data_IF_311662251928
#
_entry.id   IF_311662251928
#
_cell.length_a   1.000
_cell.length_b   1.000
_cell.length_c   1.000
_cell.angle_alpha   90.00
_cell.angle_beta   90.00
_cell.angle_gamma   90.00
#
_symmetry.space_group_name_H-M   'P 1'
#
loop_
_entity.id
_entity.type
_entity.pdbx_description
1 polymer ?
#
# COMPACT_ATOMS: atom_id res chain seq x y z
N UNK A 1 -17.53 2.68 -3.33
CA UNK A 1 -16.62 1.07 -3.55
C UNK A 1 -15.05 1.55 -3.28
N UNK A 2 -14.54 2.59 -3.50
CA UNK A 2 -13.05 3.42 -2.62
C UNK A 2 -12.65 3.02 -1.89
N UNK A 3 -13.49 2.75 -0.97
CA UNK A 3 -13.02 2.15 0.31
C UNK A 3 -12.48 0.86 0.72
N UNK A 4 -12.91 -0.10 -0.09
CA UNK A 4 -12.77 -1.30 -0.23
C UNK A 4 -11.94 -1.78 -0.55
N UNK A 5 -11.49 -0.74 -2.18
CA UNK A 5 -9.81 -0.80 -2.53
C UNK A 5 -8.83 -0.95 -1.94
N UNK A 6 -9.28 0.08 -1.08
CA UNK A 6 -7.92 0.55 0.20
C UNK A 6 -7.55 -0.37 1.21
N UNK A 7 -8.58 -1.11 1.67
CA UNK A 7 -8.80 -2.11 2.34
C UNK A 7 -7.90 -3.26 1.79
N UNK A 8 -8.82 -3.98 0.92
CA UNK A 8 -7.82 -4.92 0.31
C UNK A 8 -6.73 -4.53 -0.40
N UNK A 9 -6.25 -3.53 -0.72
CA UNK A 9 -4.80 -3.00 -0.75
C UNK A 9 -3.52 -3.42 0.07
N UNK A 10 -4.18 -2.26 1.44
CA UNK A 10 -3.56 -2.48 2.59
C UNK A 10 -3.52 -4.25 2.77
N UNK A 11 -4.11 -4.65 2.79
CA UNK A 11 -4.41 -6.48 3.17
C UNK A 11 -3.67 -7.36 2.55
N UNK A 12 -3.45 -7.13 0.99
CA UNK A 12 -2.85 -7.71 0.67
C UNK A 12 -1.26 -7.31 0.35
N UNK A 13 -0.91 -5.74 0.60
CA UNK A 13 0.62 -5.68 0.96
C UNK A 13 0.99 -6.11 1.89
N UNK A 14 0.45 -6.01 3.32
CA UNK A 14 0.59 -6.57 4.60
C UNK A 14 1.16 -8.38 4.36
N UNK A 15 0.54 -8.85 3.84
CA UNK A 15 0.28 -10.37 2.99
C UNK A 15 1.64 -10.46 2.51
N UNK A 16 1.78 -10.06 1.28
CA UNK A 16 2.74 -10.22 0.09
C UNK A 16 3.75 -9.44 1.10
N UNK A 17 4.35 -8.86 1.63
CA UNK A 17 5.73 -7.97 2.61
C UNK A 17 5.80 -9.17 3.89
N UNK A 18 5.01 -10.07 4.30
CA UNK A 18 5.00 -10.82 5.67
C UNK A 18 5.18 -9.59 6.43
N UNK A 19 4.68 -8.61 6.37
CA UNK A 19 4.43 -7.33 7.35
C UNK A 19 3.65 -7.32 8.45
N UNK A 20 4.08 -6.76 9.45
CA UNK A 20 3.16 -6.68 10.55
C UNK A 20 2.88 -5.28 10.52
N UNK A 21 1.42 -5.29 11.24
CA UNK A 21 1.38 -3.85 11.58
C UNK A 21 2.06 -2.80 11.83
N UNK A 22 2.77 -3.24 12.60
CA UNK A 22 3.72 -2.80 13.64
C UNK A 22 4.92 -2.07 12.96
N UNK A 23 5.46 -3.15 12.08
CA UNK A 23 6.69 -3.00 10.91
C UNK A 23 6.29 -1.54 9.80
N UNK A 24 4.71 -1.58 9.44
CA UNK A 24 4.27 -0.38 8.91
C UNK A 24 4.16 0.42 9.36
N UNK A 25 3.80 0.24 10.63
CA UNK A 25 3.20 1.63 10.87
C UNK A 25 5.00 2.37 11.43
N UNK A 26 5.96 1.40 11.72
CA UNK A 26 7.49 1.92 11.72
C UNK A 26 7.67 2.58 10.47
N UNK A 27 7.89 2.33 9.57
CA UNK A 27 8.04 2.43 7.66
C UNK A 27 6.70 3.63 7.60
N UNK A 28 6.19 4.28 8.19
CA UNK A 28 4.91 5.39 8.11
C UNK A 28 5.32 6.28 9.40
N UNK A 29 6.65 6.42 9.42
CA UNK A 29 7.18 7.16 10.80
C UNK A 29 6.47 7.55 11.89
N UNK A 30 5.75 6.09 12.13
CA UNK A 30 5.04 6.29 13.43
C UNK A 30 3.17 7.29 12.98
N UNK A 31 3.33 7.92 12.24
CA UNK A 31 1.76 8.75 11.40
C UNK A 31 0.92 7.70 11.41
N UNK A 32 0.91 6.35 10.90
CA UNK A 32 -0.01 5.69 11.29
C UNK A 32 -0.06 4.26 12.35
N UNK A 33 -0.71 4.46 13.35
CA UNK A 33 -0.31 3.73 14.21
C UNK A 33 -0.70 2.00 13.52
N UNK A 34 -0.29 1.29 14.50
CA UNK A 34 -0.42 -0.26 13.94
C UNK A 34 -1.84 -0.64 14.20
N UNK A 35 -2.60 0.18 15.22
CA UNK A 35 -3.79 -0.53 15.50
C UNK A 35 -4.93 0.32 14.23
N UNK A 36 -4.51 1.48 13.64
CA UNK A 36 -5.32 2.04 12.47
C UNK A 36 -4.96 1.10 11.25
N UNK A 37 -3.55 0.60 11.05
CA UNK A 37 -3.72 -1.02 9.88
C UNK A 37 -4.23 -2.01 9.99
N UNK A 38 -4.37 -2.50 11.15
CA UNK A 38 -5.11 -3.69 11.96
C UNK A 38 -6.68 -3.18 11.50
N UNK A 39 -6.88 -1.92 11.73
CA UNK A 39 -8.73 -1.83 11.37
C UNK A 39 -8.73 -1.41 10.06
N UNK A 40 -7.74 -0.91 9.20
CA UNK A 40 -7.51 -1.19 7.32
C UNK A 40 -7.52 -2.24 6.97
N UNK A 41 -6.95 -3.39 7.63
CA UNK A 41 -6.84 -4.74 6.84
C UNK A 41 -7.73 -5.47 7.33
N UNK A 42 -9.29 -4.99 7.99
CA UNK A 42 -9.91 -5.95 8.58
C UNK A 42 -11.22 -5.89 7.65
N UNK A 43 -11.99 -6.79 6.95
CA UNK A 43 -13.09 -6.43 6.09
C UNK A 43 -13.90 -5.85 6.94
N UNK A 44 -14.53 -4.49 5.96
CA UNK A 44 -15.48 -3.76 6.74
C UNK A 44 -15.35 -2.67 7.76
N UNK A 45 -13.99 -2.64 7.81
CA UNK A 45 -13.39 -0.97 8.55
C UNK A 45 -13.76 0.28 7.83
N UNK A 46 -13.85 1.35 8.34
CA UNK A 46 -13.98 2.36 7.92
C UNK A 46 -12.44 2.63 7.55
N UNK A 47 -11.88 3.71 6.56
CA UNK A 47 -10.84 3.71 6.08
C UNK A 47 -10.35 5.24 5.18
N UNK A 48 -10.93 6.51 5.85
CA UNK A 48 -10.91 7.53 5.37
C UNK A 48 -9.62 7.77 5.18
N UNK A 49 -8.27 7.98 4.86
CA UNK A 49 -7.45 8.41 5.28
C UNK A 49 -7.45 10.20 4.28
N UNK A 50 -6.39 11.10 4.87
CA UNK A 50 -6.69 12.43 4.19
C UNK A 50 -5.42 12.45 3.45
N UNK A 51 -5.61 13.75 2.66
CA UNK A 51 -4.17 13.72 1.31
C UNK A 51 -2.47 13.37 2.08
N UNK A 52 -2.24 14.68 3.04
CA UNK A 52 -1.70 14.45 3.74
C UNK A 52 -0.46 13.08 4.29
N UNK A 53 -1.62 11.98 4.55
CA UNK A 53 -1.69 10.78 5.25
C UNK A 53 -1.08 9.83 3.89
N UNK A 54 -1.72 10.00 2.85
CA UNK A 54 -1.23 9.28 1.61
C UNK A 54 0.27 8.55 1.31
N UNK A 55 1.10 9.54 1.58
CA UNK A 55 2.31 9.50 1.21
C UNK A 55 3.23 8.70 2.36
N UNK A 56 2.93 8.89 3.50
CA UNK A 56 3.07 7.31 4.61
C UNK A 56 2.72 6.45 4.47
N UNK A 57 1.26 5.55 4.33
CA UNK A 57 0.56 4.65 3.61
C UNK A 57 1.26 4.05 2.84
N UNK A 58 1.41 5.01 1.52
CA UNK A 58 2.02 4.49 0.18
C UNK A 58 3.78 4.26 0.93
N UNK A 59 4.28 4.77 2.00
CA UNK A 59 6.06 3.73 2.45
C UNK A 59 5.82 2.92 3.40
N UNK A 60 4.36 2.74 3.87
CA UNK A 60 4.51 1.75 4.41
C UNK A 60 3.99 0.30 3.94
N UNK A 61 3.62 0.49 3.03
CA UNK A 61 2.65 -0.40 2.21
C UNK A 61 3.95 -0.78 1.11
N UNK A 62 5.09 -0.06 0.79
CA UNK A 62 5.91 0.12 -0.42
C UNK A 62 5.26 0.09 -1.60
N UNK A 63 4.31 1.06 -2.21
CA UNK A 63 3.17 1.19 -2.82
C UNK A 63 3.60 2.68 -3.57
N UNK A 64 3.49 2.94 -4.61
CA UNK A 64 3.38 4.35 -5.15
C UNK A 64 2.24 5.00 -4.53
N UNK A 65 2.35 6.40 -3.95
CA UNK A 65 1.68 7.39 -3.54
C UNK A 65 0.11 7.17 -4.22
N UNK A 66 0.25 7.47 -5.62
CA UNK A 66 -0.92 7.41 -6.44
C UNK A 66 -2.04 6.06 -6.58
N UNK A 67 -1.14 5.06 -6.19
CA UNK A 67 -2.09 3.62 -6.06
C UNK A 67 -2.68 3.49 -5.11
N UNK A 68 -2.47 4.44 -3.55
CA UNK A 68 -3.29 4.70 -2.45
C UNK A 68 -4.16 5.81 -2.74
N UNK A 69 -3.93 6.87 -3.33
CA UNK A 69 -4.47 7.95 -3.50
C UNK A 69 -5.99 7.58 -4.34
N UNK A 70 -5.52 6.56 -5.50
CA UNK A 70 -6.34 6.06 -6.79
C UNK A 70 -7.57 4.99 -5.39
N UNK A 71 -6.83 4.35 -5.06
CA UNK A 71 -7.84 3.68 -4.22
C UNK A 71 -8.45 4.24 -3.02
N UNK A 72 -7.86 5.43 -2.49
CA UNK A 72 -8.72 6.43 -1.37
C UNK A 72 -9.84 7.28 -1.83
N UNK A 73 -9.78 7.59 -3.13
CA UNK A 73 -10.52 8.73 -4.30
C UNK A 73 -9.93 9.87 -4.05
N UNK A 74 -8.55 10.31 -3.86
CA UNK A 74 -7.88 11.69 -3.80
C UNK A 74 -7.54 11.88 -5.08
N UNK A 75 -7.42 13.44 -5.59
CA UNK A 75 -6.62 14.05 -6.24
C UNK A 75 -5.48 13.22 -6.82
N UNK A 76 -4.92 13.02 -8.21
CA UNK A 76 -3.58 12.21 -8.13
C UNK A 76 -2.22 13.04 -8.00
N UNK A 77 -1.05 12.95 -7.76
CA UNK A 77 -0.45 13.92 -7.41
C UNK A 77 0.16 13.77 -8.25
N UNK A 78 1.29 14.47 -9.60
CA UNK A 78 2.59 14.22 -10.19
C UNK A 78 3.53 13.62 -9.68
N UNK A 79 3.91 12.19 -8.95
CA UNK A 79 4.64 11.13 -8.72
C UNK A 79 5.82 11.03 -9.67
N UNK A 80 7.14 11.76 -9.17
CA UNK A 80 8.55 11.67 -9.92
C UNK A 80 8.65 9.86 -9.64
N UNK A 81 8.19 9.30 -8.75
CA UNK A 81 8.27 7.75 -8.69
C UNK A 81 7.68 6.88 -9.39
N UNK A 82 6.93 7.49 -10.15
CA UNK A 82 5.59 6.88 -11.37
C UNK A 82 7.18 5.94 -12.30
N UNK A 83 8.22 6.44 -12.33
CA UNK A 83 9.03 6.25 -13.23
C UNK A 83 10.10 4.92 -12.07
N UNK A 84 10.10 5.27 -10.88
CA UNK A 84 11.05 3.91 -10.39
C UNK A 84 9.89 3.24 -10.06
N UNK A 85 9.64 2.01 -11.06
CA UNK A 85 9.04 0.98 -11.17
C UNK A 85 9.92 -0.08 -10.12
N UNK A 86 9.11 -0.10 -9.00
CA UNK A 86 9.23 -1.52 -7.91
C UNK A 86 9.23 -2.77 -8.91
N UNK A 87 10.01 -3.06 -9.34
CA UNK A 87 9.76 -4.17 -10.35
C UNK A 87 10.27 -5.11 -9.26
N UNK A 88 9.44 -6.17 -8.78
CA UNK A 88 9.69 -7.30 -8.12
C UNK A 88 10.83 -8.07 -9.21
N UNK A 89 11.72 -8.85 -8.31
CA UNK A 89 12.70 -9.55 -9.30
C UNK A 89 12.32 -10.42 -9.38
N UNK A 90 11.44 -11.03 -10.11
CA UNK A 90 10.75 -12.27 -10.79
C UNK A 90 11.69 -12.27 -12.13
N UNK A 91 12.71 -12.84 -12.32
CA UNK A 91 13.24 -13.66 -13.36
C UNK A 91 12.24 -14.26 -14.11
N UNK A 92 11.69 -14.42 -14.80
CA UNK A 92 11.28 -15.37 -15.50
C UNK A 92 11.55 -16.66 -16.24
N UNK A 93 11.78 -17.48 -15.65
CA UNK A 93 12.67 -18.70 -16.41
C UNK A 93 11.40 -19.11 -17.05
N UNK A 94 12.29 -18.83 -18.62
CA UNK A 94 10.91 -19.92 -19.75
C UNK A 94 11.87 -21.08 -19.70
N UNK A 95 11.57 -22.06 -19.07
CA UNK A 95 11.93 -23.70 -19.53
C UNK A 95 11.97 -24.29 -20.61
N UNK A 96 12.78 -24.35 -22.02
CA UNK A 96 12.13 -24.62 -23.02
C UNK A 96 12.06 -26.02 -22.50
N UNK A 97 11.05 -26.51 -22.93
CA UNK A 97 10.81 -28.25 -22.96
C UNK A 97 10.80 -28.75 -24.37
N UNK A 98 12.53 -29.69 -24.44
CA UNK A 98 12.34 -30.44 -25.79
C UNK A 98 12.21 -31.38 -25.34
#
# INVERSE_FOLDING_TARGET
MVNKDLQDLVRRRLWELARTADDASRLSRWVIPPETLKRMARTGGTSFISEGMAEFLARALDVPENRVRRAAGLPLVPDERDSITTRPHLRLVRREEG
#
